data_IF_005682111476
#
_entry.id   IF_005682111476
#
_cell.length_a   1.000
_cell.length_b   1.000
_cell.length_c   1.000
_cell.angle_alpha   90.00
_cell.angle_beta   90.00
_cell.angle_gamma   90.00
#
_symmetry.space_group_name_H-M   'P 1'
#
loop_
_entity.id
_entity.type
_entity.pdbx_description
1 polymer ?
#
# COMPACT_ATOMS: atom_id res chain seq x y z
N UNK A 1 -5.74 -1.80 28.97
CA UNK A 1 -6.00 -2.53 28.59
C UNK A 1 -6.83 -2.23 26.80
N UNK A 2 -5.92 -3.07 26.07
CA UNK A 2 -6.46 -2.55 24.84
C UNK A 2 -8.35 -2.86 24.70
N UNK A 3 -8.77 -1.95 23.59
CA UNK A 3 -10.05 -2.00 23.14
C UNK A 3 -10.25 -2.35 21.08
N UNK A 4 -10.57 -2.63 21.32
CA UNK A 4 -10.31 -2.49 19.57
C UNK A 4 -9.93 -3.19 18.52
N UNK A 5 -9.35 -4.01 19.82
CA UNK A 5 -8.35 -5.41 19.15
C UNK A 5 -7.31 -4.90 18.35
N UNK A 6 -6.50 -3.84 17.72
CA UNK A 6 -5.13 -3.55 17.17
C UNK A 6 -4.07 -4.15 18.52
N UNK A 7 -3.06 -4.74 17.67
CA UNK A 7 -1.95 -5.01 18.59
C UNK A 7 -1.05 -3.60 18.57
N UNK A 8 -0.22 -3.54 20.20
CA UNK A 8 0.47 -2.46 20.05
C UNK A 8 1.46 -2.25 19.12
N UNK A 9 1.37 -1.29 18.40
CA UNK A 9 2.70 -0.57 17.31
C UNK A 9 1.77 -0.81 15.94
N UNK A 10 0.71 -1.41 15.68
CA UNK A 10 -0.16 -1.58 14.74
C UNK A 10 -1.31 -0.05 14.60
N UNK A 11 -0.94 0.70 13.17
CA UNK A 11 -0.64 2.31 13.10
C UNK A 11 -2.31 2.03 12.62
N UNK A 12 -2.78 1.22 11.37
CA UNK A 12 -3.95 0.95 10.58
C UNK A 12 -3.85 -0.42 9.96
N UNK A 13 -5.15 -1.10 9.36
CA UNK A 13 -4.61 -2.33 8.47
C UNK A 13 -5.71 -2.21 7.22
N UNK A 14 -5.62 -2.79 6.62
CA UNK A 14 -6.16 -2.78 4.97
C UNK A 14 -6.44 -4.55 4.80
N UNK A 15 -7.46 -4.72 4.09
CA UNK A 15 -7.41 -5.74 3.51
C UNK A 15 -7.79 -5.85 1.94
N UNK A 16 -6.50 -6.98 1.04
CA UNK A 16 -6.38 -6.81 -0.10
C UNK A 16 -7.55 -7.45 -0.63
N UNK A 17 -7.81 -7.30 -2.09
CA UNK A 17 -8.99 -8.01 -2.79
C UNK A 17 -9.00 -9.96 -2.86
N UNK A 18 -8.00 -10.19 -2.23
CA UNK A 18 -7.82 -11.53 -2.39
C UNK A 18 -7.96 -12.42 -0.90
N UNK A 19 -8.57 -10.79 -0.13
CA UNK A 19 -8.89 -11.31 1.20
C UNK A 19 -7.68 -11.23 2.15
N UNK A 20 -6.44 -10.60 2.26
CA UNK A 20 -5.45 -11.12 3.27
C UNK A 20 -5.50 -9.87 3.77
N UNK A 21 -5.01 -9.98 4.81
CA UNK A 21 -4.42 -8.88 5.87
C UNK A 21 -3.61 -8.23 5.76
N UNK A 22 -3.46 -6.88 5.30
CA UNK A 22 -2.12 -5.94 5.52
C UNK A 22 -2.15 -5.62 6.48
N UNK A 23 -0.92 -5.46 7.70
CA UNK A 23 -0.94 -4.55 8.70
C UNK A 23 0.40 -3.15 8.41
N UNK A 24 0.07 -2.64 8.83
CA UNK A 24 0.65 -1.47 8.72
C UNK A 24 0.97 -0.74 9.93
N UNK A 25 2.21 -1.38 10.23
CA UNK A 25 2.61 -0.82 11.99
C UNK A 25 3.29 1.06 11.49
N UNK A 26 3.46 1.30 12.70
CA UNK A 26 3.89 2.65 12.99
C UNK A 26 5.21 3.07 12.91
N UNK A 27 6.15 1.77 13.02
CA UNK A 27 7.62 1.65 12.50
C UNK A 27 7.74 1.82 10.82
N UNK A 28 6.95 1.40 10.49
CA UNK A 28 6.82 0.97 8.62
C UNK A 28 6.21 2.47 7.80
N UNK A 29 5.20 2.83 9.31
CA UNK A 29 4.61 3.99 8.15
C UNK A 29 5.98 5.41 8.57
N UNK A 30 6.41 5.20 9.19
CA UNK A 30 7.73 6.19 9.62
C UNK A 30 8.41 5.86 8.71
N UNK A 31 8.74 4.53 8.51
CA UNK A 31 10.26 4.65 7.19
C UNK A 31 9.47 4.79 5.87
N UNK A 32 8.43 4.83 5.56
CA UNK A 32 7.72 5.22 4.40
C UNK A 32 7.89 6.67 4.57
N UNK A 33 7.41 7.41 4.91
CA UNK A 33 7.59 8.64 4.99
C UNK A 33 8.64 9.11 4.80
N UNK A 34 9.76 8.39 5.42
CA UNK A 34 11.07 9.08 5.72
C UNK A 34 11.84 8.86 4.08
N UNK A 35 11.72 7.50 3.71
CA UNK A 35 12.01 7.58 2.20
C UNK A 35 11.38 8.13 1.15
N UNK A 36 9.62 8.91 1.15
CA UNK A 36 8.72 9.58 0.87
C UNK A 36 8.19 11.00 1.19
N UNK A 37 8.67 11.61 1.47
CA UNK A 37 8.10 12.55 2.48
C UNK A 37 6.96 13.09 1.97
N UNK A 38 7.05 12.61 0.43
CA UNK A 38 5.07 12.90 0.15
C UNK A 38 4.19 12.30 0.33
N UNK A 39 4.08 11.08 1.52
CA UNK A 39 3.65 10.58 1.65
C UNK A 39 2.83 10.59 2.87
N UNK A 40 3.18 11.66 3.62
CA UNK A 40 3.16 12.18 4.98
C UNK A 40 1.70 12.81 4.98
N UNK A 41 0.70 12.22 5.97
CA UNK A 41 -0.67 12.71 5.59
C UNK A 41 -1.18 11.67 4.61
N UNK A 42 -0.85 10.89 3.81
CA UNK A 42 -1.36 9.83 2.64
C UNK A 42 -2.19 8.47 3.39
N UNK A 43 -2.15 8.15 4.33
CA UNK A 43 -2.45 7.38 4.94
C UNK A 43 -3.38 6.52 4.42
N UNK A 44 -4.96 6.83 3.88
CA UNK A 44 -5.87 7.01 2.89
C UNK A 44 -5.92 6.66 1.87
N UNK A 45 -4.89 7.39 0.73
CA UNK A 45 -4.72 7.24 -0.35
C UNK A 45 -4.05 5.77 0.09
N UNK A 46 -3.06 5.31 0.41
CA UNK A 46 -2.31 4.18 0.78
C UNK A 46 -3.21 2.99 0.72
N UNK A 47 -4.62 3.16 2.07
CA UNK A 47 -5.19 2.04 2.45
C UNK A 47 -5.98 1.98 0.96
N UNK A 48 -6.25 2.83 0.27
CA UNK A 48 -7.42 2.30 -0.42
C UNK A 48 -6.60 1.70 -1.64
N UNK A 49 -4.98 1.75 -2.01
CA UNK A 49 -4.74 1.29 -2.55
C UNK A 49 -4.14 -0.42 -2.44
N UNK A 50 -4.23 -0.71 -1.56
CA UNK A 50 -3.99 -2.23 -1.03
C UNK A 50 -5.77 -2.25 -1.19
N UNK A 51 -6.47 -1.89 -0.93
CA UNK A 51 -8.29 -2.57 -0.76
C UNK A 51 -8.90 -2.40 -1.91
N UNK A 52 -8.28 -1.08 -2.71
CA UNK A 52 -9.49 -1.39 -4.25
C UNK A 52 -8.13 -0.73 -5.09
N UNK A 53 -7.22 -1.30 -5.07
CA UNK A 53 -6.15 -1.64 -6.59
C UNK A 53 -6.36 -1.53 -7.66
N UNK A 54 -5.97 -0.51 -8.90
CA UNK A 54 -6.23 -1.23 -10.17
C UNK A 54 -5.55 -2.25 -10.64
N UNK A 55 -4.48 -2.13 -10.07
CA UNK A 55 -3.45 -3.46 -10.56
C UNK A 55 -2.85 -4.00 -9.29
N UNK A 56 -2.37 -5.29 -9.16
CA UNK A 56 -1.17 -6.19 -8.40
C UNK A 56 -0.60 -6.25 -9.37
N UNK A 57 0.94 -6.04 -8.66
CA UNK A 57 2.01 -6.91 -9.72
C UNK A 57 3.14 -7.45 -8.53
N UNK A 58 3.78 -8.24 -9.68
CA UNK A 58 5.08 -9.36 -8.81
C UNK A 58 5.56 -7.89 -8.24
N UNK A 59 6.25 -8.22 -7.29
CA UNK A 59 7.43 -7.72 -6.48
C UNK A 59 8.78 -8.30 -6.90
N UNK A 60 9.87 -7.86 -5.79
CA UNK A 60 11.07 -8.12 -6.28
C UNK A 60 11.21 -9.28 -5.44
N UNK A 61 10.65 -10.15 -4.72
CA UNK A 61 11.00 -11.39 -4.07
C UNK A 61 9.49 -12.04 -3.99
N UNK A 62 8.98 -13.52 -3.93
CA UNK A 62 8.18 -14.02 -4.41
C UNK A 62 7.33 -13.89 -3.03
N UNK A 63 7.48 -13.14 -2.15
CA UNK A 63 6.71 -12.63 -0.78
C UNK A 63 5.83 -11.55 -1.29
N UNK A 64 6.80 -10.56 -2.03
CA UNK A 64 6.86 -8.93 -2.32
C UNK A 64 5.22 -8.94 -3.53
N UNK A 65 4.21 -8.05 -2.83
CA UNK A 65 3.56 -7.60 -3.81
C UNK A 65 3.27 -6.01 -4.09
N UNK A 66 3.46 -5.85 -5.22
CA UNK A 66 3.21 -3.99 -5.68
C UNK A 66 1.57 -3.77 -6.26
N UNK A 67 1.11 -3.07 -5.58
CA UNK A 67 -0.12 -2.90 -5.52
C UNK A 67 -0.22 -1.20 -5.90
N UNK A 68 -0.44 -1.35 -7.38
CA UNK A 68 -1.08 0.31 -7.40
C UNK A 68 -2.41 0.50 -7.77
N UNK A 69 -1.83 1.77 -7.31
CA UNK A 69 -3.63 2.39 -7.18
C UNK A 69 -4.50 3.37 -8.14
N UNK A 70 -5.66 3.37 -8.54
CA UNK A 70 -5.72 4.67 -9.73
C UNK A 70 -4.96 5.68 -9.37
N UNK A 71 -5.24 6.43 -10.64
CA UNK A 71 -4.78 7.98 -10.90
C UNK A 71 -5.14 8.87 -10.05
N UNK A 72 -4.56 9.71 -9.16
CA UNK A 72 -4.83 10.78 -8.03
C UNK A 72 -5.89 11.90 -9.12
N UNK A 73 -6.91 12.02 -8.96
CA UNK A 73 -7.31 13.26 -9.78
C UNK A 73 -5.89 14.67 -9.65
N UNK A 74 -5.84 15.73 -10.33
CA UNK A 74 -5.00 16.36 -10.41
C UNK A 74 -5.61 17.78 -10.11
N UNK A 75 -7.33 18.00 -9.97
CA UNK A 75 -7.37 18.97 -9.70
C UNK A 75 -7.38 19.05 -7.87
N UNK A 76 -7.03 19.90 -7.14
CA UNK A 76 -6.98 20.08 -5.69
C UNK A 76 -5.75 19.50 -5.23
N UNK A 77 -5.06 18.57 -5.50
CA UNK A 77 -3.96 17.61 -5.62
C UNK A 77 -2.45 18.25 -6.30
N UNK A 78 -1.64 18.51 -5.27
CA UNK A 78 -0.37 18.90 -5.42
C UNK A 78 0.10 17.79 -6.67
N UNK A 79 -0.08 16.25 -5.88
CA UNK A 79 0.60 15.40 -6.76
C UNK A 79 -0.52 14.63 -7.54
N UNK A 80 -1.80 15.66 -8.76
CA UNK A 80 -2.30 15.12 -9.35
C UNK A 80 -1.81 14.61 -10.46
N UNK A 81 -2.56 13.34 -10.95
CA UNK A 81 -2.20 13.21 -12.52
C UNK A 81 -1.13 11.69 -11.84
N UNK A 82 -0.37 11.32 -10.57
CA UNK A 82 0.38 10.26 -10.36
C UNK A 82 -0.43 8.86 -9.67
N UNK A 83 -0.04 8.17 -9.58
CA UNK A 83 -0.12 6.87 -9.23
C UNK A 83 -0.04 6.15 -8.03
N UNK A 84 -0.92 6.32 -6.82
CA UNK A 84 0.19 5.86 -5.65
C UNK A 84 0.24 4.33 -6.03
N UNK A 85 1.85 3.45 -5.37
CA UNK A 85 2.55 2.58 -5.34
C UNK A 85 2.75 2.27 -3.53
N UNK A 86 2.08 0.67 -4.08
CA UNK A 86 2.19 0.14 -2.03
C UNK A 86 2.89 -0.97 -2.15
N UNK A 87 3.96 -1.25 -1.74
CA UNK A 87 4.77 -2.88 -1.99
C UNK A 87 4.38 -3.28 -0.12
N UNK A 88 4.09 -5.02 -0.87
CA UNK A 88 3.69 -5.06 0.80
C UNK A 88 4.24 -7.04 0.35
N UNK A 89 4.67 -7.60 1.97
CA UNK A 89 5.56 -8.28 2.07
C UNK A 89 4.63 -9.17 3.07
N UNK A 90 4.26 -10.63 2.26
CA UNK A 90 3.57 -11.03 2.83
C UNK A 90 3.85 -12.63 4.10
N UNK A 91 4.01 -12.89 4.85
CA UNK A 91 4.43 -14.03 5.22
C UNK A 91 3.94 -15.25 5.28
N UNK A 92 4.12 -16.64 5.51
CA UNK A 92 3.76 -17.54 5.01
C UNK A 92 2.72 -17.90 5.49
N UNK A 93 2.10 -17.15 6.58
CA UNK A 93 0.54 -17.38 6.71
C UNK A 93 -0.39 -16.28 5.90
N UNK A 94 0.17 -15.19 5.17
CA UNK A 94 -0.50 -14.66 3.93
C UNK A 94 -0.82 -13.23 5.20
N UNK A 95 0.03 -12.55 5.82
CA UNK A 95 -0.40 -11.51 6.22
C UNK A 95 0.59 -10.87 5.69
N UNK A 96 0.12 -9.68 5.47
CA UNK A 96 1.06 -8.38 4.59
C UNK A 96 1.55 -7.28 5.64
N UNK A 97 2.71 -7.18 5.50
CA UNK A 97 3.49 -6.26 5.72
C UNK A 97 3.87 -5.41 5.42
N UNK A 98 3.56 -3.73 5.08
CA UNK A 98 4.25 -2.25 4.50
C UNK A 98 6.03 -2.58 3.99
N UNK A 99 5.89 -2.66 3.04
CA UNK A 99 7.73 -2.30 3.09
C UNK A 99 7.66 -0.97 2.26
N UNK A 100 7.29 -0.09 1.68
CA UNK A 100 7.06 0.83 0.90
C UNK A 100 5.77 1.33 0.10
N UNK A 101 5.35 2.77 0.32
CA UNK A 101 4.76 3.87 -0.45
C UNK A 101 5.50 5.03 -0.66
N UNK A 102 4.78 5.50 -2.41
CA UNK A 102 5.12 6.07 -2.93
C UNK A 102 4.24 6.81 -4.24
N UNK A 103 4.52 7.45 -4.21
CA UNK A 103 3.56 8.35 -5.62
C UNK A 103 4.38 8.55 -7.07
N UNK A 104 3.95 7.76 -7.91
CA UNK A 104 4.54 7.11 -9.18
C UNK A 104 3.99 7.95 -10.26
N UNK A 105 4.49 8.69 -11.48
CA UNK A 105 3.48 8.88 -12.54
C UNK A 105 3.43 7.61 -13.47
N UNK A 106 4.63 6.53 -13.12
CA UNK A 106 4.74 5.39 -14.01
C UNK A 106 4.28 3.81 -13.88
N UNK A 107 3.78 3.75 -14.49
CA UNK A 107 3.16 2.20 -14.33
C UNK A 107 4.32 1.06 -14.14
N UNK A 108 4.12 0.31 -12.69
CA UNK A 108 4.99 -1.12 -12.16
C UNK A 108 4.98 -1.88 -14.21
N UNK A 109 6.15 -2.16 -14.62
CA UNK A 109 6.56 -3.12 -15.50
C UNK A 109 6.80 -4.68 -15.08
N UNK A 110 6.63 -4.76 -13.70
CA UNK A 110 6.72 -6.61 -13.24
C UNK A 110 4.84 -6.74 -13.78
N UNK A 111 5.03 -8.37 -14.11
CA UNK A 111 3.94 -9.02 -14.25
C UNK A 111 2.66 -8.99 -13.22
N UNK A 112 1.50 -9.07 -13.83
CA UNK A 112 0.35 -8.29 -13.79
C UNK A 112 -0.16 -9.54 -12.95
N UNK A 113 -0.28 -9.52 -11.56
CA UNK A 113 -1.18 -10.80 -10.94
C UNK A 113 -2.75 -10.40 -10.90
N UNK A 114 -3.29 -9.66 -10.17
CA UNK A 114 -4.82 -9.28 -10.45
C UNK A 114 -4.73 -7.77 -11.36
N UNK A 115 -6.07 -7.72 -11.77
CA UNK A 115 -6.78 -6.27 -12.11
C UNK A 115 -8.24 -5.98 -11.60
N UNK A 116 -8.07 -5.33 -11.09
CA UNK A 116 -9.75 -4.68 -11.24
C UNK A 116 -10.88 -5.04 -11.94
N UNK A 117 -11.91 -5.83 -11.51
CA UNK A 117 -12.99 -6.59 -12.75
C UNK A 117 -14.02 -5.20 -13.24
#
# INVERSE_FOLDING_TARGET
MATGGQAPGIYFTAIDPLGQTVEVTRLRWAHAVKGHPAMLGQEQIVKDAIQNPETIHEGNTAQDKVFKGYRIPGQGFIYGGMYPIVVVRYDAHGMGDLRTAYLSARVPRAKVLWTHP
#
